data_IF_970017464078
#
_entry.id   IF_970017464078
#
_cell.length_a   1.000
_cell.length_b   1.000
_cell.length_c   1.000
_cell.angle_alpha   90.00
_cell.angle_beta   90.00
_cell.angle_gamma   90.00
#
_symmetry.space_group_name_H-M   'P 1'
#
loop_
_entity.id
_entity.type
_entity.pdbx_description
1 polymer ?
#
# COMPACT_ATOMS: atom_id res chain seq x y z
N UNK A 1 6.32 -2.35 24.71
CA UNK A 1 4.98 -2.79 24.10
C UNK A 1 4.49 -1.56 23.06
N UNK A 2 4.23 -0.27 23.73
CA UNK A 2 4.27 1.20 22.90
C UNK A 2 5.14 1.36 21.75
N UNK A 3 6.31 0.81 21.56
CA UNK A 3 7.51 1.51 20.58
C UNK A 3 6.29 0.14 19.20
N UNK A 4 6.08 -0.79 19.44
CA UNK A 4 5.91 -1.99 18.68
C UNK A 4 4.51 -1.07 18.13
N UNK A 5 3.65 -0.90 19.04
CA UNK A 5 2.63 -0.19 18.58
C UNK A 5 2.39 1.02 17.48
N UNK A 6 3.54 1.82 17.63
CA UNK A 6 3.85 3.23 17.14
C UNK A 6 4.60 2.88 15.41
N UNK A 7 5.69 1.75 16.19
CA UNK A 7 5.95 1.18 14.22
C UNK A 7 4.57 0.62 13.40
N UNK A 8 3.80 -0.25 14.25
CA UNK A 8 2.53 -0.78 13.52
C UNK A 8 1.67 0.46 12.70
N UNK A 9 1.69 1.45 13.27
CA UNK A 9 0.72 2.61 12.64
C UNK A 9 1.97 3.51 11.97
N UNK A 10 2.90 3.49 11.90
CA UNK A 10 4.07 4.20 10.56
C UNK A 10 3.80 3.16 9.57
N UNK A 11 3.85 2.32 9.69
CA UNK A 11 3.70 0.91 8.24
C UNK A 11 2.17 0.84 8.12
N UNK A 12 1.38 1.35 8.72
CA UNK A 12 -0.27 1.13 8.44
C UNK A 12 -0.37 2.15 7.34
N UNK A 13 0.00 3.14 8.05
CA UNK A 13 -0.09 4.61 7.12
C UNK A 13 0.79 5.04 5.51
N UNK A 14 2.40 3.91 5.62
CA UNK A 14 2.63 3.97 4.63
C UNK A 14 1.95 3.06 3.45
N UNK A 15 1.02 1.57 3.73
CA UNK A 15 0.25 0.85 3.43
C UNK A 15 -1.05 2.25 2.92
N UNK A 16 -1.39 2.99 3.53
CA UNK A 16 -2.55 4.08 2.97
C UNK A 16 -2.25 4.50 1.70
N UNK A 17 -1.31 5.33 1.79
CA UNK A 17 0.01 5.74 1.17
C UNK A 17 -0.21 4.84 -0.30
N UNK A 18 -0.05 3.77 -0.38
CA UNK A 18 -0.09 3.05 -1.43
C UNK A 18 -0.99 2.53 -2.25
N UNK A 19 -2.56 2.26 -1.52
CA UNK A 19 -3.45 2.28 -2.12
C UNK A 19 -4.19 3.77 -2.17
N UNK A 20 -3.87 4.55 -1.93
CA UNK A 20 -3.82 5.82 -2.51
C UNK A 20 -3.51 6.15 -4.10
N UNK A 21 -1.71 5.83 -3.88
CA UNK A 21 -1.15 6.03 -5.15
C UNK A 21 -1.88 4.49 -6.38
N UNK A 22 -2.26 3.57 -5.73
CA UNK A 22 -2.61 2.48 -6.63
C UNK A 22 -4.16 3.24 -7.21
N UNK A 23 -5.46 3.51 -6.22
CA UNK A 23 -6.29 4.30 -6.35
C UNK A 23 -6.47 5.36 -7.63
N UNK A 24 -4.84 6.23 -7.00
CA UNK A 24 -4.96 7.48 -8.23
C UNK A 24 -4.52 6.74 -9.33
N UNK A 25 -3.58 6.00 -9.87
CA UNK A 25 -3.38 5.19 -11.17
C UNK A 25 -4.38 4.42 -11.77
N UNK A 26 -5.05 3.67 -11.19
CA UNK A 26 -6.14 3.41 -11.91
C UNK A 26 -6.75 3.86 -12.37
N UNK A 27 -7.55 5.27 -11.52
CA UNK A 27 -8.59 5.88 -12.08
C UNK A 27 -8.36 6.50 -12.80
N UNK A 28 -6.78 7.49 -13.09
CA UNK A 28 -6.34 8.23 -14.04
C UNK A 28 -5.71 7.79 -14.86
N UNK A 29 -5.33 6.42 -15.03
CA UNK A 29 -4.64 5.94 -16.21
C UNK A 29 -4.92 4.55 -16.81
N UNK A 30 -6.25 4.18 -16.09
CA UNK A 30 -6.46 2.67 -16.41
C UNK A 30 -6.13 1.56 -15.74
N UNK A 31 -4.80 1.78 -15.68
CA UNK A 31 -3.96 0.83 -14.67
C UNK A 31 -4.68 -0.29 -13.83
N UNK A 32 -4.52 -1.22 -13.78
CA UNK A 32 -5.03 -2.43 -12.98
C UNK A 32 -3.92 -2.74 -11.84
N UNK A 33 -4.67 -3.32 -10.17
CA UNK A 33 -4.04 -3.42 -9.51
C UNK A 33 -3.01 -4.42 -9.77
N UNK A 34 -3.03 -5.35 -10.20
CA UNK A 34 -1.53 -6.11 -10.63
C UNK A 34 -0.48 -5.79 -11.42
N UNK A 35 -0.94 -4.88 -12.17
CA UNK A 35 -0.22 -4.25 -12.90
C UNK A 35 0.87 -3.02 -12.36
N UNK A 36 0.04 -2.30 -11.52
CA UNK A 36 0.84 -1.54 -10.26
C UNK A 36 1.83 -2.32 -9.81
N UNK A 37 0.90 -3.29 -9.06
CA UNK A 37 1.81 -3.77 -8.06
C UNK A 37 3.31 -4.37 -8.71
N UNK A 38 3.48 -5.06 -9.99
CA UNK A 38 4.40 -5.35 -10.63
C UNK A 38 5.05 -4.41 -11.36
N UNK A 39 4.51 -3.42 -11.19
CA UNK A 39 5.28 -1.64 -11.73
C UNK A 39 6.06 -1.32 -11.00
N UNK A 40 5.57 -1.61 -9.19
CA UNK A 40 6.31 -0.80 -8.31
C UNK A 40 7.13 -1.42 -7.17
N UNK A 41 7.05 -3.34 -7.90
CA UNK A 41 7.33 -4.15 -6.70
C UNK A 41 6.52 -3.84 -5.61
N UNK A 42 5.49 -3.84 -5.40
CA UNK A 42 4.57 -4.71 -4.21
C UNK A 42 4.40 -5.76 -4.60
N UNK A 43 4.18 -6.89 -3.06
CA UNK A 43 3.58 -7.79 -3.46
C UNK A 43 2.30 -7.67 -2.94
N UNK A 44 1.59 -8.61 -4.14
CA UNK A 44 0.00 -8.72 -4.17
C UNK A 44 -0.73 -9.33 -2.87
N UNK A 45 0.27 -9.77 -1.90
CA UNK A 45 0.01 -9.68 -0.45
C UNK A 45 0.09 -8.96 0.54
N UNK A 46 0.33 -7.48 0.39
CA UNK A 46 0.48 -6.47 0.98
C UNK A 46 -0.95 -6.52 1.55
N UNK A 47 -0.90 -6.40 2.78
CA UNK A 47 -1.88 -5.73 3.97
C UNK A 47 -1.65 -5.25 5.01
N UNK A 48 -2.36 -4.94 5.90
CA UNK A 48 -2.29 -4.35 7.40
C UNK A 48 -1.68 -4.98 8.36
N UNK A 49 -0.90 -3.99 9.20
CA UNK A 49 0.00 -4.98 10.43
C UNK A 49 -1.15 -5.02 11.34
N UNK A 50 -1.38 -6.05 11.56
CA UNK A 50 -2.10 -6.64 13.30
C UNK A 50 -1.09 -6.22 14.40
#
# INVERSE_FOLDING_TARGET
>A
NDKILEIKNEINQYIDKIYELQSFCGNKFGMDNSTFCENFGIPDDLDYVN
#
